data_IF_662190153968
#
_entry.id   IF_662190153968
#
_cell.length_a   1.000
_cell.length_b   1.000
_cell.length_c   1.000
_cell.angle_alpha   90.00
_cell.angle_beta   90.00
_cell.angle_gamma   90.00
#
_symmetry.space_group_name_H-M   'P 1'
#
loop_
_entity.id
_entity.type
_entity.pdbx_description
1 polymer ?
#
# COMPACT_ATOMS: atom_id res chain seq x y z
N UNK A 1 -6.79 -15.17 9.61
CA UNK A 1 -6.48 -16.11 8.06
C UNK A 1 -4.98 -15.51 7.85
N UNK A 2 -4.52 -17.13 7.89
CA UNK A 2 -2.90 -16.43 7.76
C UNK A 2 -2.09 -17.53 6.72
N UNK A 3 -3.11 -18.37 5.71
CA UNK A 3 -2.84 -19.17 5.08
C UNK A 3 -1.97 -18.45 3.59
N UNK A 4 -1.74 -19.12 2.72
CA UNK A 4 -0.94 -18.51 1.66
C UNK A 4 -2.05 -17.88 0.88
N UNK A 5 -1.46 -16.59 0.08
CA UNK A 5 -2.90 -15.84 -0.65
C UNK A 5 -4.28 -16.45 -1.13
N UNK A 6 -3.25 -17.83 -2.21
CA UNK A 6 -4.78 -18.43 -2.78
C UNK A 6 -5.90 -18.97 -2.17
N UNK A 7 -5.78 -19.36 -0.83
CA UNK A 7 -6.45 -20.13 -0.30
C UNK A 7 -7.65 -18.68 0.96
N UNK A 8 -7.53 -17.60 0.58
CA UNK A 8 -7.42 -16.35 1.27
C UNK A 8 -9.38 -16.22 1.45
N UNK A 9 -9.65 -16.15 -0.47
CA UNK A 9 -10.71 -16.23 -0.75
C UNK A 9 -11.88 -17.36 -0.06
N UNK A 10 -11.43 -18.92 -0.14
CA UNK A 10 -11.84 -19.78 0.32
C UNK A 10 -12.30 -19.51 2.10
N UNK A 11 -11.28 -19.08 2.32
CA UNK A 11 -11.77 -19.43 4.11
C UNK A 11 -12.15 -18.05 4.69
N UNK A 12 -12.18 -16.65 4.29
CA UNK A 12 -12.98 -15.49 4.38
C UNK A 12 -14.33 -15.90 3.70
N UNK A 13 -14.12 -16.49 3.22
CA UNK A 13 -16.12 -16.35 2.85
C UNK A 13 -17.12 -17.48 3.42
N UNK A 14 -16.12 -18.38 4.17
CA UNK A 14 -16.39 -19.59 4.66
C UNK A 14 -16.50 -18.53 6.23
N UNK A 15 -15.72 -18.43 6.57
CA UNK A 15 -16.13 -17.27 7.97
C UNK A 15 -17.48 -15.98 7.61
N UNK A 16 -17.39 -15.53 6.74
CA UNK A 16 -18.25 -14.61 6.31
C UNK A 16 -19.89 -15.48 6.69
N UNK A 17 -19.91 -16.69 5.85
CA UNK A 17 -21.28 -17.62 5.68
C UNK A 17 -21.42 -18.09 7.21
N UNK A 18 -20.45 -18.37 7.95
CA UNK A 18 -20.84 -18.51 9.40
C UNK A 18 -20.75 -17.50 10.54
N UNK A 19 -21.11 -15.81 10.01
CA UNK A 19 -21.58 -14.94 10.89
C UNK A 19 -19.98 -14.54 11.76
N UNK A 20 -19.18 -15.01 11.17
CA UNK A 20 -17.98 -15.37 12.31
C UNK A 20 -16.63 -13.86 11.67
N UNK A 21 -16.34 -13.07 12.80
CA UNK A 21 -15.67 -12.23 12.14
C UNK A 21 -14.16 -12.65 11.82
N UNK A 22 -13.70 -12.62 10.98
CA UNK A 22 -11.98 -12.93 10.35
C UNK A 22 -11.38 -12.12 9.89
N UNK A 23 -10.30 -11.68 10.35
CA UNK A 23 -8.85 -11.12 10.03
C UNK A 23 -8.19 -12.05 8.95
N UNK A 24 -8.17 -11.36 7.73
CA UNK A 24 -7.09 -12.16 6.54
C UNK A 24 -6.01 -10.77 6.38
N UNK A 25 -4.67 -11.74 6.22
CA UNK A 25 -3.64 -11.42 5.69
C UNK A 25 -3.77 -10.59 4.61
N UNK A 26 -2.99 -9.56 4.31
CA UNK A 26 -2.63 -8.97 2.84
C UNK A 26 -2.04 -10.26 1.71
N UNK A 27 -2.85 -9.89 0.50
CA UNK A 27 -3.50 -9.36 -0.08
C UNK A 27 -4.83 -9.74 0.43
N UNK A 28 -6.07 -9.40 0.27
CA UNK A 28 -7.61 -9.93 0.84
C UNK A 28 -7.22 -11.05 -0.19
N UNK A 29 -7.25 -10.71 -1.70
CA UNK A 29 -7.29 -12.06 -2.37
C UNK A 29 -6.38 -12.18 -3.56
N UNK A 30 -5.79 -12.85 -4.20
CA UNK A 30 -4.76 -12.08 -5.41
C UNK A 30 -5.55 -11.50 -6.62
N UNK A 31 -6.75 -12.04 -6.69
CA UNK A 31 -7.13 -11.25 -7.69
C UNK A 31 -8.62 -10.57 -7.44
N UNK A 32 -8.46 -9.42 -8.15
CA UNK A 32 -9.17 -8.51 -8.16
C UNK A 32 -11.13 -9.30 -7.87
N UNK A 33 -11.38 -10.21 -8.86
CA UNK A 33 -12.87 -10.49 -8.78
C UNK A 33 -12.98 -11.55 -7.45
N UNK A 34 -12.20 -12.02 -7.22
CA UNK A 34 -12.10 -12.81 -5.73
C UNK A 34 -12.75 -11.78 -4.47
N UNK A 35 -11.19 -10.46 -4.95
CA UNK A 35 -12.19 -9.39 -3.73
C UNK A 35 -13.38 -9.00 -3.74
N UNK A 36 -13.71 -8.47 -4.84
CA UNK A 36 -15.10 -8.19 -5.32
C UNK A 36 -16.32 -9.58 -4.75
N UNK A 37 -16.26 -10.82 -4.97
CA UNK A 37 -16.69 -11.85 -4.25
C UNK A 37 -17.24 -12.08 -3.17
N UNK A 38 -15.97 -11.32 -2.18
CA UNK A 38 -15.89 -11.21 -0.63
C UNK A 38 -16.21 -9.93 -0.18
N UNK A 39 -16.02 -8.97 -0.89
CA UNK A 39 -17.42 -8.02 -0.35
C UNK A 39 -18.63 -7.52 -0.82
N UNK A 40 -19.52 -8.53 -1.46
CA UNK A 40 -20.21 -8.76 -2.06
C UNK A 40 -21.05 -9.83 -0.65
N UNK A 41 -20.11 -10.52 -0.26
CA UNK A 41 -20.41 -11.93 0.84
C UNK A 41 -21.20 -10.66 1.83
N UNK A 42 -19.54 -9.86 2.16
CA UNK A 42 -19.80 -9.16 3.40
C UNK A 42 -20.83 -8.19 3.37
N UNK A 43 -21.36 -7.28 2.60
CA UNK A 43 -22.45 -6.61 2.38
C UNK A 43 -23.76 -7.09 2.41
N UNK A 44 -23.87 -8.30 1.60
CA UNK A 44 -24.86 -9.23 1.85
C UNK A 44 -25.29 -9.64 3.37
N UNK A 45 -24.15 -9.82 3.94
CA UNK A 45 -24.21 -10.43 5.27
C UNK A 45 -24.70 -9.27 6.39
N UNK A 46 -24.97 -8.13 6.03
CA UNK A 46 -24.90 -6.92 6.30
C UNK A 46 -24.51 -6.55 7.71
N UNK A 47 -23.19 -6.73 7.83
CA UNK A 47 -22.30 -6.47 8.86
C UNK A 47 -21.04 -6.55 8.22
N UNK A 48 -20.04 -5.98 8.75
CA UNK A 48 -18.53 -5.69 8.89
C UNK A 48 -17.91 -6.69 9.70
N UNK A 49 -17.91 -7.99 8.92
CA UNK A 49 -17.12 -9.24 9.43
C UNK A 49 -15.39 -9.04 9.20
N UNK A 50 -15.02 -8.28 7.81
CA UNK A 50 -13.76 -8.75 7.49
C UNK A 50 -12.65 -7.57 8.06
N UNK A 51 -11.74 -7.63 8.83
CA UNK A 51 -10.77 -6.92 8.70
C UNK A 51 -9.17 -7.51 8.06
N UNK A 52 -8.69 -6.44 7.18
CA UNK A 52 -7.91 -6.87 6.18
C UNK A 52 -6.48 -6.17 7.20
N UNK A 53 -5.56 -7.29 7.08
CA UNK A 53 -4.20 -6.74 7.98
C UNK A 53 -3.25 -5.69 7.05
N UNK A 54 -3.52 -4.87 6.94
CA UNK A 54 -2.54 -3.77 6.03
C UNK A 54 -2.21 -2.81 7.42
N UNK A 55 -1.35 -3.43 7.80
CA UNK A 55 -0.56 -3.29 9.26
C UNK A 55 -0.11 -1.69 9.08
N UNK A 56 0.37 -0.70 7.89
CA UNK A 56 0.97 0.55 8.04
C UNK A 56 -0.40 2.11 8.25
N UNK A 57 -1.51 1.32 8.45
CA UNK A 57 -2.60 2.06 8.79
C UNK A 57 -2.17 2.04 10.43
N UNK A 58 -1.94 1.33 10.74
CA UNK A 58 -1.39 1.39 12.30
C UNK A 58 -0.30 1.37 12.89
N UNK A 59 0.55 1.85 12.13
CA UNK A 59 2.46 2.48 11.93
C UNK A 59 1.70 3.91 12.43
N UNK A 60 2.81 3.99 13.10
CA UNK A 60 2.70 5.55 14.34
C UNK A 60 3.42 6.39 13.37
N UNK A 61 4.54 6.12 12.56
CA UNK A 61 4.85 7.39 11.44
C UNK A 61 3.31 7.54 10.32
N UNK A 62 2.40 6.86 10.05
CA UNK A 62 1.91 7.25 9.10
C UNK A 62 0.54 7.60 10.05
N UNK A 63 -0.40 7.36 11.18
CA UNK A 63 -0.84 7.47 11.71
C UNK A 63 -0.54 9.40 12.04
N UNK A 64 0.59 9.96 12.54
CA UNK A 64 1.17 11.23 12.97
C UNK A 64 0.84 11.97 10.99
N UNK A 65 1.56 11.48 9.78
CA UNK A 65 1.26 11.70 8.79
C UNK A 65 -0.01 11.98 8.36
N UNK A 66 -1.27 11.03 8.95
CA UNK A 66 -2.92 10.96 8.57
C UNK A 66 -3.24 12.61 9.57
N UNK A 67 -2.91 12.44 10.31
CA UNK A 67 -2.86 13.66 11.70
C UNK A 67 -3.14 14.48 10.90
N UNK A 68 -1.39 15.08 10.86
CA UNK A 68 -1.22 16.07 9.78
C UNK A 68 -1.91 16.84 8.95
N UNK A 69 -2.28 15.52 7.79
CA UNK A 69 -3.25 16.03 6.68
C UNK A 69 -4.66 16.22 7.11
N UNK A 70 -5.09 15.14 7.69
CA UNK A 70 -6.60 15.55 8.64
C UNK A 70 -6.84 16.90 9.14
N UNK A 71 -5.31 17.26 9.70
CA UNK A 71 -5.83 19.02 10.28
C UNK A 71 -5.73 19.83 9.32
N UNK A 72 -5.80 20.00 8.38
CA UNK A 72 -5.61 21.06 7.03
C UNK A 72 -4.39 22.54 7.51
N UNK A 73 -3.69 22.22 8.32
CA UNK A 73 -2.65 23.10 8.58
C UNK A 73 -1.57 23.76 7.54
N UNK A 74 -1.19 22.12 7.07
CA UNK A 74 -0.38 22.62 6.07
C UNK A 74 -0.76 22.84 4.82
N UNK A 75 -1.95 23.10 4.54
CA UNK A 75 -2.77 23.08 3.19
C UNK A 75 -3.15 21.80 2.80
N UNK A 76 -3.47 21.76 1.40
CA UNK A 76 -3.76 20.12 0.34
C UNK A 76 -2.67 19.94 -0.16
N UNK A 77 -2.50 18.17 0.24
CA UNK A 77 -1.43 17.67 -0.36
C UNK A 77 -1.56 17.64 -1.88
N UNK A 78 -0.61 18.30 -2.52
CA UNK A 78 -0.28 18.29 -3.75
C UNK A 78 0.46 17.31 -5.01
N UNK A 79 1.60 16.53 -3.90
CA UNK A 79 2.59 15.29 -4.69
C UNK A 79 2.72 14.04 -3.41
N UNK A 80 2.92 13.21 -3.74
CA UNK A 80 3.92 12.44 -2.37
C UNK A 80 5.08 11.31 -3.20
N UNK A 81 6.07 11.47 -2.97
CA UNK A 81 7.19 10.75 -3.04
C UNK A 81 7.85 9.30 -1.98
N UNK A 82 7.36 8.17 -2.06
CA UNK A 82 7.06 7.11 -1.21
C UNK A 82 8.51 5.99 -1.73
N UNK A 83 9.15 5.62 -0.72
CA UNK A 83 10.00 4.05 -1.15
C UNK A 83 9.00 3.16 -0.81
N UNK A 84 9.80 2.01 -1.11
CA UNK A 84 9.48 0.65 -0.56
C UNK A 84 10.73 -0.37 -0.99
N UNK A 85 11.36 -0.44 -0.24
CA UNK A 85 12.91 -1.18 -0.31
C UNK A 85 12.37 -2.45 0.59
N UNK A 86 12.83 -3.50 -0.27
CA UNK A 86 13.75 -4.74 0.54
C UNK A 86 14.67 -5.65 0.21
N UNK A 87 15.10 -6.06 1.20
CA UNK A 87 16.77 -6.76 0.62
C UNK A 87 16.95 -7.64 -0.23
N UNK A 88 15.58 -8.47 -0.11
CA UNK A 88 15.45 -9.58 -1.22
C UNK A 88 14.15 -10.28 -1.59
N UNK A 89 13.43 -10.44 -2.42
CA UNK A 89 12.36 -11.65 -2.79
C UNK A 89 12.51 -13.05 -2.93
N UNK A 90 12.03 -13.74 -3.15
CA UNK A 90 12.65 -15.12 -3.80
C UNK A 90 12.42 -14.86 -5.09
N UNK A 91 13.40 -16.38 -5.66
CA UNK A 91 13.82 -16.17 -7.11
C UNK A 91 12.25 -16.87 -8.41
N UNK A 92 11.11 -16.76 -8.04
CA UNK A 92 10.05 -16.95 -8.19
C UNK A 92 9.16 -15.85 -8.70
N UNK A 93 9.64 -14.40 -7.81
CA UNK A 93 8.94 -13.01 -8.15
C UNK A 93 8.73 -12.76 -9.90
N UNK A 94 8.22 -11.75 -9.76
CA UNK A 94 7.75 -11.59 -11.54
C UNK A 94 7.25 -9.96 -10.95
N UNK A 95 6.76 -9.34 -11.75
CA UNK A 95 6.53 -8.07 -11.62
C UNK A 95 5.28 -7.78 -11.27
N UNK A 96 3.99 -8.75 -11.66
CA UNK A 96 2.79 -8.38 -11.15
C UNK A 96 3.15 -8.85 -9.56
N UNK A 97 3.94 -10.01 -8.68
CA UNK A 97 4.04 -9.38 -7.61
C UNK A 97 5.01 -8.76 -6.58
N UNK A 98 5.44 -7.88 -7.43
CA UNK A 98 6.06 -6.45 -7.06
C UNK A 98 5.30 -5.28 -6.75
N UNK A 99 4.19 -5.83 -7.51
CA UNK A 99 2.72 -4.55 -7.17
C UNK A 99 2.02 -5.56 -5.94
N UNK A 100 1.47 -6.62 -6.59
CA UNK A 100 0.32 -7.51 -5.52
C UNK A 100 1.20 -7.99 -3.77
N UNK A 101 2.02 -8.20 -4.06
CA UNK A 101 2.77 -8.04 -2.39
C UNK A 101 4.08 -7.06 -1.87
N UNK A 102 4.34 -5.95 -2.57
CA UNK A 102 5.01 -4.86 -1.84
C UNK A 102 4.22 -3.72 -2.16
N UNK A 103 3.82 -3.20 -3.40
CA UNK A 103 3.27 -1.77 -3.41
C UNK A 103 1.69 -2.06 -2.78
N UNK A 104 0.88 -3.27 -2.74
CA UNK A 104 -0.36 -3.13 -2.03
C UNK A 104 -0.40 -2.62 -0.90
N UNK A 105 0.35 -2.56 0.04
CA UNK A 105 0.71 -1.53 0.71
C UNK A 105 1.15 0.12 0.82
N UNK A 106 1.19 0.43 -0.40
CA UNK A 106 1.41 1.41 -0.19
C UNK A 106 -0.03 2.02 -1.37
N UNK A 107 -1.17 1.77 -2.27
CA UNK A 107 -1.70 1.46 -2.54
C UNK A 107 -3.09 1.46 -1.70
N UNK A 108 -3.03 1.02 -0.46
CA UNK A 108 -3.82 0.73 1.09
C UNK A 108 -3.80 2.06 1.71
N UNK A 109 -2.55 2.11 2.27
CA UNK A 109 -1.85 3.31 2.81
C UNK A 109 -1.98 4.63 2.91
N UNK A 110 -1.53 5.11 1.27
CA UNK A 110 -1.90 6.40 0.71
C UNK A 110 -3.31 6.75 0.50
N UNK A 111 -3.76 5.69 0.21
CA UNK A 111 -5.91 5.95 -0.29
C UNK A 111 -6.05 6.44 1.08
N UNK A 112 -5.66 5.81 1.92
CA UNK A 112 -6.48 5.71 3.44
C UNK A 112 -5.96 7.35 3.85
N UNK A 113 -4.52 7.54 3.69
CA UNK A 113 -3.99 8.95 4.51
C UNK A 113 -4.76 10.07 3.74
N UNK A 114 -4.87 9.97 2.18
CA UNK A 114 -5.44 11.23 1.34
C UNK A 114 -7.07 10.94 1.71
N UNK A 115 -7.59 9.96 2.21
CA UNK A 115 -9.05 10.19 2.30
C UNK A 115 -9.73 9.78 0.68
N UNK A 116 -9.03 9.80 -0.04
CA UNK A 116 -9.92 9.57 -1.70
C UNK A 116 -9.36 8.28 -2.78
N UNK A 117 -10.15 7.69 -3.41
CA UNK A 117 -9.79 7.14 -4.24
C UNK A 117 -8.65 7.27 -5.90
N UNK A 118 -8.03 6.84 -6.73
CA UNK A 118 -7.08 6.82 -7.65
C UNK A 118 -7.72 6.79 -8.67
N UNK A 119 -7.20 7.52 -9.74
CA UNK A 119 -8.26 7.68 -10.98
C UNK A 119 -7.46 7.15 -11.51
N UNK A 120 -6.27 7.11 -11.61
CA UNK A 120 -5.09 5.99 -12.76
C UNK A 120 -3.84 5.97 -11.92
N UNK A 121 -3.52 5.01 -12.39
CA UNK A 121 -2.10 3.82 -12.20
C UNK A 121 -1.33 3.24 -13.22
N UNK A 122 -0.10 3.66 -12.84
CA UNK A 122 0.89 3.08 -14.19
C UNK A 122 1.86 2.86 -13.65
N UNK A 123 2.50 1.72 -14.23
CA UNK A 123 4.01 1.38 -13.31
C UNK A 123 4.55 1.71 -14.79
N UNK A 124 5.83 1.74 -14.33
CA UNK A 124 7.16 2.08 -15.07
C UNK A 124 8.30 1.34 -14.70
N UNK A 125 9.13 1.35 -15.75
CA UNK A 125 10.63 0.49 -15.48
C UNK A 125 11.47 1.02 -16.27
N UNK A 126 12.76 1.03 -15.27
CA UNK A 126 13.98 1.22 -14.79
C UNK A 126 15.15 0.44 -15.45
N UNK A 127 16.33 0.66 -15.76
CA UNK A 127 17.38 -0.04 -15.89
C UNK A 127 17.29 -1.22 -14.74
N UNK A 128 16.96 -2.27 -14.64
CA UNK A 128 16.77 -3.51 -14.03
C UNK A 128 18.02 -3.72 -13.04
N UNK A 129 18.11 -4.17 -11.76
CA UNK A 129 19.29 -4.74 -11.27
C UNK A 129 19.66 -6.16 -11.16
N UNK A 130 20.57 -6.46 -11.32
CA UNK A 130 21.55 -7.76 -11.26
C UNK A 130 21.27 -8.38 -10.68
N UNK A 131 20.93 -8.20 -9.55
CA UNK A 131 20.69 -8.93 -8.16
C UNK A 131 19.58 -9.81 -7.38
N UNK A 132 18.28 -9.67 -8.50
CA UNK A 132 16.78 -10.10 -8.85
C UNK A 132 16.56 -10.95 -9.48
N UNK A 133 15.27 -11.85 -9.35
CA UNK A 133 15.16 -12.59 -10.43
C UNK A 133 14.78 -11.87 -12.16
N UNK A 134 15.21 -12.62 -12.92
CA UNK A 134 15.31 -12.41 -14.33
C UNK A 134 13.93 -11.86 -14.97
N UNK A 135 12.55 -12.22 -14.82
CA UNK A 135 11.42 -12.05 -15.25
C UNK A 135 10.70 -10.82 -14.08
N UNK A 136 11.76 -9.91 -13.35
CA UNK A 136 11.70 -8.77 -12.50
C UNK A 136 12.08 -7.79 -12.53
N UNK A 137 11.48 -6.92 -13.42
CA UNK A 137 12.07 -5.21 -13.79
C UNK A 137 12.16 -5.18 -12.15
N UNK A 138 13.52 -4.20 -11.75
CA UNK A 138 13.88 -4.11 -10.44
C UNK A 138 14.83 -2.93 -10.29
N UNK A 139 14.73 -1.68 -10.12
CA UNK A 139 13.35 -1.27 -9.47
C UNK A 139 11.63 -1.04 -10.13
N UNK A 140 10.93 -0.76 -10.22
CA UNK A 140 10.01 -0.49 -10.68
C UNK A 140 9.44 1.00 -10.14
N UNK A 141 8.66 1.73 -10.37
CA UNK A 141 8.08 2.84 -10.08
C UNK A 141 6.50 2.81 -10.67
N UNK A 142 5.58 2.98 -9.71
CA UNK A 142 4.43 3.61 -9.68
C UNK A 142 3.65 4.64 -9.71
N UNK A 143 3.09 5.32 -10.40
CA UNK A 143 2.56 6.57 -10.39
C UNK A 143 1.16 6.25 -10.46
N UNK A 144 0.66 7.33 -9.62
CA UNK A 144 -1.11 6.97 -9.16
C UNK A 144 -1.02 8.45 -8.97
N UNK A 145 -2.51 8.94 -9.73
CA UNK A 145 -2.92 10.14 -9.86
C UNK A 145 -4.46 9.75 -8.44
N UNK A 146 -4.81 10.78 -8.15
CA UNK A 146 -5.79 10.83 -7.23
C UNK A 146 -6.88 11.32 -7.96
N UNK A 147 -8.66 10.75 -7.47
CA UNK A 147 -9.67 11.84 -7.95
C UNK A 147 -9.75 13.72 -8.01
N UNK A 148 -8.74 14.63 -7.08
CA UNK A 148 -8.64 15.10 -6.93
C UNK A 148 -7.15 15.84 -8.22
N UNK A 149 -6.89 15.05 -8.41
CA UNK A 149 -5.60 15.27 -9.16
C UNK A 149 -3.94 15.28 -8.43
N UNK A 150 -3.93 14.66 -6.49
CA UNK A 150 -2.90 14.71 -6.01
C UNK A 150 -1.95 13.51 -6.85
N UNK A 151 -0.52 13.89 -7.17
CA UNK A 151 0.03 13.23 -7.74
C UNK A 151 1.09 12.29 -7.02
N UNK A 152 1.05 10.71 -6.97
CA UNK A 152 1.57 9.89 -6.02
C UNK A 152 2.82 9.34 -6.99
N UNK A 153 4.14 8.94 -6.24
CA UNK A 153 5.56 8.06 -7.00
C UNK A 153 5.60 7.29 -5.68
N UNK A 154 5.41 6.01 -6.77
CA UNK A 154 6.37 5.04 -5.20
C UNK A 154 7.03 4.21 -6.38
N UNK A 155 8.72 4.60 -6.07
CA UNK A 155 9.52 3.32 -6.04
C UNK A 155 9.53 2.25 -5.14
N UNK A 156 9.41 1.18 -6.17
CA UNK A 156 9.76 -0.48 -5.45
C UNK A 156 10.70 -0.96 -5.55
N UNK A 157 11.58 -1.22 -4.63
CA UNK A 157 13.21 -2.05 -4.95
C UNK A 157 12.85 -3.15 -4.12
N UNK A 158 12.60 -4.06 -4.43
CA UNK A 158 12.60 -5.37 -3.44
C UNK A 158 13.91 -6.24 -3.57
N UNK A 159 15.19 -5.97 -4.50
CA UNK A 159 16.31 -6.71 -4.05
C UNK A 159 17.55 -5.35 -3.87
N UNK A 160 16.94 -4.47 -3.08
CA UNK A 160 18.31 -3.53 -3.08
C UNK A 160 19.21 -3.89 -2.14
N UNK A 161 19.64 -4.99 -1.57
CA UNK A 161 20.73 -5.60 -0.66
C UNK A 161 21.38 -4.80 0.53
N UNK A 162 20.22 -4.17 0.53
CA UNK A 162 20.25 -3.10 2.27
C UNK A 162 19.21 -3.70 2.93
N UNK A 163 18.96 -2.96 4.08
CA UNK A 163 17.58 -3.01 5.03
C UNK A 163 16.48 -2.35 4.20
N UNK A 164 15.29 -3.12 5.04
CA UNK A 164 14.11 -2.83 4.51
C UNK A 164 13.74 -1.60 5.33
N UNK A 165 13.43 -0.56 3.63
CA UNK A 165 13.18 0.84 3.61
C UNK A 165 11.67 1.40 3.47
N UNK A 166 10.95 1.97 4.37
CA UNK A 166 10.19 2.36 3.47
C UNK A 166 10.04 4.21 4.12
N UNK A 167 9.57 4.60 3.23
CA UNK A 167 9.48 6.28 2.63
C UNK A 167 8.39 6.75 2.34
N UNK A 168 8.12 7.80 2.84
CA UNK A 168 6.81 8.79 2.53
C UNK A 168 6.88 10.44 2.87
N UNK A 169 7.06 11.01 1.64
CA UNK A 169 6.94 12.23 1.64
C UNK A 169 5.60 13.10 1.12
N UNK A 170 5.31 14.29 1.90
CA UNK A 170 3.92 14.51 1.41
C UNK A 170 4.37 15.86 0.74
N UNK A 171 4.26 16.63 0.05
CA UNK A 171 4.18 17.39 -0.53
C UNK A 171 3.01 18.49 -0.72
N UNK A 172 2.59 19.23 0.83
CA UNK A 172 1.60 20.32 0.45
C UNK A 172 2.02 21.58 0.19
N UNK A 173 0.89 22.40 0.23
CA UNK A 173 0.94 24.21 -0.20
C UNK A 173 1.78 24.64 0.68
N UNK A 174 1.67 24.80 2.27
CA UNK A 174 2.20 25.32 2.99
C UNK A 174 3.51 24.52 3.99
N UNK A 175 4.03 23.29 3.27
CA UNK A 175 5.14 22.71 4.06
C UNK A 175 5.09 21.07 3.29
N UNK A 176 6.40 20.90 3.58
CA UNK A 176 6.67 19.30 3.28
C UNK A 176 7.05 18.22 4.71
N UNK A 177 5.72 17.36 4.91
CA UNK A 177 6.09 16.93 5.59
C UNK A 177 6.69 14.72 5.54
N UNK A 178 7.49 14.56 6.15
CA UNK A 178 8.43 13.59 5.90
C UNK A 178 8.22 12.49 7.14
N UNK A 179 8.46 11.44 6.20
CA UNK A 179 8.43 10.49 7.26
C UNK A 179 10.26 9.88 7.71
N UNK A 180 10.97 9.95 8.55
CA UNK A 180 12.17 9.49 8.77
C UNK A 180 12.05 8.68 9.75
N UNK A 181 13.42 7.46 9.78
CA UNK A 181 13.25 6.30 10.03
C UNK A 181 13.51 7.28 11.83
N UNK A 182 12.96 6.17 12.95
CA UNK A 182 11.73 4.85 12.32
C UNK A 182 10.36 5.48 12.43
N UNK A 183 10.05 6.13 13.15
CA UNK A 183 8.39 6.61 13.64
C UNK A 183 7.73 8.03 14.00
N UNK A 184 8.40 8.77 13.67
CA UNK A 184 7.86 10.59 13.77
C UNK A 184 8.19 11.19 12.67
N UNK A 185 7.47 12.30 12.45
CA UNK A 185 7.92 13.15 11.05
C UNK A 185 8.69 14.00 11.67
N UNK A 186 8.96 14.94 10.17
CA UNK A 186 9.59 16.25 10.50
C UNK A 186 8.61 16.78 9.50
N UNK A 187 8.84 18.43 9.67
CA UNK A 187 7.57 19.42 8.97
C UNK A 187 8.96 20.34 8.77
N UNK A 188 9.14 20.51 7.46
CA UNK A 188 9.55 21.73 7.16
C UNK A 188 8.58 23.06 6.22
N UNK A 189 8.38 23.86 7.23
CA UNK A 189 7.49 24.93 7.01
C UNK A 189 8.00 26.28 7.30
N UNK A 190 7.94 27.61 6.03
CA UNK A 190 8.07 28.51 6.33
C UNK A 190 7.57 29.66 7.53
#
# INVERSE_FOLDING_TARGET
CTTADPYHEEYVLASIAAGKYVFCEKPLAPKADACKRIVEAEMKAGKKLVQVGFMRRYDEGYKQLKAAVDSGKYGEALLLHCAHRNPSVPDDWDNSMAVENSMVHEIDVLRWLLGEDYATAEVRYGKSTNNGPKDLHDPQIMILTTKSGVRIDVESFVNNKNDYDIKCEIVCDGAVLNMPKPNYISVNAN
#
